data_IF_189989110348
#
_entry.id   IF_189989110348
#
_cell.length_a   1.000
_cell.length_b   1.000
_cell.length_c   1.000
_cell.angle_alpha   90.00
_cell.angle_beta   90.00
_cell.angle_gamma   90.00
#
_symmetry.space_group_name_H-M   'P 1'
#
loop_
_entity.id
_entity.type
_entity.pdbx_description
1 polymer ?
#
# COMPACT_ATOMS: atom_id res chain seq x y z
N UNK A 1 9.35 -12.90 21.06
CA UNK A 1 8.23 -11.78 20.28
C UNK A 1 9.23 -10.57 19.80
N UNK A 2 9.50 -10.56 19.09
CA UNK A 2 10.25 -9.23 18.71
C UNK A 2 9.66 -7.71 18.22
N UNK A 3 8.02 -7.76 18.69
CA UNK A 3 7.41 -6.88 18.47
C UNK A 3 7.75 -6.33 16.92
N UNK A 4 7.79 -6.76 15.95
CA UNK A 4 7.54 -6.80 14.46
C UNK A 4 5.99 -6.73 14.39
N UNK A 5 5.86 -5.74 13.69
CA UNK A 5 4.67 -5.58 12.62
C UNK A 5 4.93 -6.50 10.95
N UNK A 6 4.08 -7.41 11.04
CA UNK A 6 3.96 -8.13 9.33
C UNK A 6 2.74 -7.69 8.56
N UNK A 7 3.35 -7.13 7.15
CA UNK A 7 1.87 -7.18 6.37
C UNK A 7 1.95 -7.89 5.45
N UNK A 8 1.11 -8.39 5.15
CA UNK A 8 0.76 -9.21 3.73
C UNK A 8 0.52 -8.37 2.72
N UNK A 9 1.60 -8.52 1.46
CA UNK A 9 1.43 -7.67 0.66
C UNK A 9 0.56 -7.45 -1.19
N UNK A 10 0.14 -6.76 -1.92
CA UNK A 10 -0.16 -7.17 -3.02
C UNK A 10 -1.11 -8.46 -2.99
N UNK A 11 -1.92 -8.42 -1.88
CA UNK A 11 -3.11 -9.72 -2.15
C UNK A 11 -4.54 -9.05 -2.76
N UNK A 12 -4.58 -10.70 -3.79
CA UNK A 12 -5.35 -10.52 -4.84
C UNK A 12 -4.98 -10.49 -5.95
N UNK A 13 -3.64 -9.92 -6.25
CA UNK A 13 -3.03 -9.77 -7.91
C UNK A 13 -2.57 -11.21 -8.52
N UNK A 14 -2.54 -12.70 -7.34
CA UNK A 14 -2.41 -13.78 -8.42
C UNK A 14 -3.11 -14.39 -7.08
N UNK A 15 -2.05 -15.90 -7.43
CA UNK A 15 -2.34 -17.17 -6.47
C UNK A 15 -2.47 -16.74 -5.06
N UNK A 16 -2.91 -16.02 -4.33
CA UNK A 16 -2.79 -15.66 -2.74
C UNK A 16 -3.36 -16.96 -2.06
N UNK A 17 -2.38 -17.54 -1.76
CA UNK A 17 -3.02 -18.77 -0.84
C UNK A 17 -3.68 -18.21 0.61
N UNK A 18 -4.86 -18.88 0.83
CA UNK A 18 -5.49 -18.78 2.43
C UNK A 18 -4.41 -19.43 3.06
N UNK A 19 -3.70 -20.39 2.26
CA UNK A 19 -3.13 -21.22 3.79
C UNK A 19 -1.88 -20.63 4.28
N UNK A 20 -1.35 -18.93 4.06
CA UNK A 20 -0.68 -18.29 4.40
C UNK A 20 -1.04 -17.79 5.63
N UNK A 21 -2.59 -17.34 5.23
CA UNK A 21 -3.42 -15.98 6.25
C UNK A 21 -3.43 -16.84 7.73
N UNK A 22 -3.69 -18.37 7.56
CA UNK A 22 -3.61 -19.58 8.72
C UNK A 22 -2.49 -19.41 9.28
N UNK A 23 -1.40 -19.35 8.71
CA UNK A 23 0.02 -20.11 9.00
C UNK A 23 0.87 -18.71 9.83
N UNK A 24 0.63 -17.74 9.28
CA UNK A 24 1.18 -16.83 9.91
C UNK A 24 0.13 -15.74 10.22
N UNK A 25 0.97 -15.36 11.38
CA UNK A 25 0.09 -14.07 12.23
C UNK A 25 0.50 -12.04 11.38
N UNK A 26 -0.19 -11.99 10.10
CA UNK A 26 -0.09 -10.66 9.72
C UNK A 26 -1.18 -9.62 10.93
N UNK A 27 -0.72 -8.60 10.61
CA UNK A 27 -0.93 -7.48 11.81
C UNK A 27 -2.14 -6.56 10.92
N UNK A 28 -1.41 -6.70 9.40
CA UNK A 28 -2.05 -5.66 8.05
C UNK A 28 -1.95 -6.94 6.48
N UNK A 29 -3.47 -6.36 6.41
CA UNK A 29 -3.81 -6.94 4.54
C UNK A 29 -3.53 -5.62 3.65
N UNK A 30 -2.55 -5.93 2.62
CA UNK A 30 -2.32 -4.75 1.90
C UNK A 30 -3.12 -5.14 0.45
N UNK A 31 -4.13 -4.78 0.18
CA UNK A 31 -5.50 -5.02 -1.48
C UNK A 31 -4.79 -4.26 -2.10
N UNK A 32 -4.11 -5.13 -3.34
CA UNK A 32 -3.62 -4.98 -4.88
C UNK A 32 -4.31 -3.84 -5.20
N UNK A 33 -3.60 -2.68 -5.51
CA UNK A 33 -3.93 -1.78 -6.79
C UNK A 33 -5.26 -1.74 -7.92
N UNK A 34 -4.62 -3.03 -7.91
CA UNK A 34 -5.92 -3.46 -9.33
C UNK A 34 -7.49 -3.89 -9.06
N UNK A 35 -7.78 -3.64 -7.58
CA UNK A 35 -9.04 -3.89 -7.33
C UNK A 35 -9.42 -2.41 -7.30
N UNK A 36 -8.55 -1.49 -6.89
CA UNK A 36 -9.03 0.07 -7.09
C UNK A 36 -9.13 0.59 -8.50
N UNK A 37 -8.42 0.05 -9.21
CA UNK A 37 -8.35 0.62 -10.74
C UNK A 37 -9.48 -0.03 -11.17
N UNK A 38 -10.28 -1.07 -10.73
CA UNK A 38 -11.60 -1.92 -10.98
C UNK A 38 -12.68 -1.33 -10.60
N UNK A 39 -12.57 -0.33 -9.70
CA UNK A 39 -13.62 -0.10 -8.86
C UNK A 39 -15.04 0.54 -9.46
N UNK A 40 -14.45 1.11 -10.77
CA UNK A 40 -15.42 1.85 -11.96
C UNK A 40 -16.19 0.48 -12.56
N UNK A 41 -15.46 -0.60 -13.15
CA UNK A 41 -16.44 -1.83 -13.92
C UNK A 41 -17.38 -2.56 -13.23
N UNK A 42 -17.89 -1.97 -11.74
CA UNK A 42 -19.55 -2.47 -11.63
C UNK A 42 -19.17 -3.44 -10.19
N UNK A 43 -20.23 -3.76 -9.38
CA UNK A 43 -20.62 -4.04 -8.14
C UNK A 43 -19.63 -5.33 -7.77
N UNK A 44 -19.38 -6.75 -8.68
CA UNK A 44 -18.49 -7.51 -8.06
C UNK A 44 -17.60 -7.07 -7.90
N UNK A 45 -16.10 -6.14 -8.10
CA UNK A 45 -15.08 -5.77 -7.86
C UNK A 45 -15.71 -5.09 -6.04
N UNK A 46 -16.46 -4.37 -5.84
CA UNK A 46 -16.73 -4.30 -4.71
C UNK A 46 -16.82 -4.75 -3.47
N UNK A 47 -17.37 -6.31 -3.91
CA UNK A 47 -18.29 -6.88 -2.91
C UNK A 47 -16.93 -8.08 -3.01
N UNK A 48 -15.77 -8.71 -3.65
CA UNK A 48 -14.65 -8.70 -3.59
C UNK A 48 -14.51 -8.00 -2.30
N UNK A 49 -13.74 -6.79 -2.96
CA UNK A 49 -13.01 -6.01 -1.48
C UNK A 49 -13.77 -6.38 -0.23
N UNK A 50 -15.23 -5.98 0.12
CA UNK A 50 -16.41 -6.50 1.14
C UNK A 50 -15.78 -7.74 1.89
N UNK A 51 -15.67 -9.00 0.59
CA UNK A 51 -15.27 -10.11 1.55
C UNK A 51 -14.07 -10.23 2.40
N UNK A 52 -12.79 -9.66 1.19
CA UNK A 52 -11.30 -9.40 1.80
C UNK A 52 -11.15 -8.53 3.52
N UNK A 53 -11.85 -7.74 3.29
CA UNK A 53 -12.17 -7.24 4.63
C UNK A 53 -13.22 -7.41 6.05
N UNK A 54 -13.97 -8.27 5.41
CA UNK A 54 -14.53 -8.98 6.53
C UNK A 54 -13.52 -10.08 6.88
N UNK A 55 -13.19 -10.54 5.91
CA UNK A 55 -12.03 -12.06 5.85
C UNK A 55 -10.76 -11.19 6.86
N UNK A 56 -10.12 -10.44 6.86
CA UNK A 56 -8.92 -9.28 7.57
C UNK A 56 -9.57 -9.70 8.59
N UNK A 57 -10.93 -8.15 8.83
CA UNK A 57 -11.03 -8.48 10.39
C UNK A 57 -11.96 -9.57 11.05
N UNK A 58 -12.03 -10.70 10.64
CA UNK A 58 -12.46 -11.89 11.52
C UNK A 58 -10.90 -12.26 11.97
N UNK A 59 -9.68 -12.52 11.04
CA UNK A 59 -8.90 -12.34 11.13
C UNK A 59 -7.53 -11.97 12.11
N UNK A 60 -8.26 -10.66 13.02
CA UNK A 60 -7.62 -9.38 13.83
C UNK A 60 -6.46 -8.71 12.62
N UNK A 61 -6.56 -8.39 11.41
CA UNK A 61 -5.96 -8.07 10.42
C UNK A 61 -6.33 -6.32 10.17
N UNK A 62 -5.70 -5.31 10.09
CA UNK A 62 -5.68 -4.41 9.47
C UNK A 62 -6.40 -4.54 8.02
N UNK A 63 -7.22 -3.87 7.44
CA UNK A 63 -6.67 -3.37 6.25
C UNK A 63 -6.44 -1.74 5.56
N UNK A 64 -5.57 -2.38 4.49
CA UNK A 64 -4.99 -1.19 3.11
C UNK A 64 -5.32 -1.01 1.96
N UNK A 65 -5.81 -0.70 1.72
CA UNK A 65 -6.31 -0.60 -0.31
C UNK A 65 -5.16 0.45 -0.97
N UNK A 66 -4.32 -0.34 -2.18
CA UNK A 66 -3.14 0.86 -2.45
C UNK A 66 -4.26 1.26 -3.85
N UNK A 67 -3.69 2.39 -4.33
CA UNK A 67 -3.89 2.79 -5.55
C UNK A 67 -5.11 4.27 -5.69
N UNK A 68 -5.30 4.43 -4.55
CA UNK A 68 -6.93 5.61 -4.23
C UNK A 68 -6.45 6.93 -5.04
N UNK A 69 -6.83 6.92 -6.06
CA UNK A 69 -5.94 8.28 -7.17
C UNK A 69 -7.59 9.29 -6.59
N UNK A 70 -8.65 8.74 -6.90
CA UNK A 70 -10.23 9.84 -6.69
C UNK A 70 -10.82 9.77 -5.49
N UNK A 71 -11.79 11.08 -5.22
CA UNK A 71 -12.85 11.37 -4.10
C UNK A 71 -13.87 9.63 -3.95
N UNK A 72 -14.29 9.35 -5.15
CA UNK A 72 -15.30 8.40 -5.31
C UNK A 72 -14.89 7.16 -5.04
N UNK A 73 -13.69 6.90 -5.06
CA UNK A 73 -12.91 5.53 -5.15
C UNK A 73 -13.20 5.66 -3.32
N UNK A 74 -12.30 6.83 -2.69
CA UNK A 74 -11.93 6.61 -0.97
C UNK A 74 -13.54 7.09 -0.61
N UNK A 75 -14.52 7.29 -1.11
CA UNK A 75 -16.03 7.33 -0.67
C UNK A 75 -16.48 5.70 -0.54
N UNK A 76 -16.39 4.73 -1.89
CA UNK A 76 -16.52 3.45 -1.78
C UNK A 76 -15.68 2.98 -0.87
N UNK A 77 -14.48 3.20 -0.57
CA UNK A 77 -13.67 2.36 0.16
C UNK A 77 -14.17 2.59 1.61
N UNK A 78 -14.38 3.29 1.75
CA UNK A 78 -15.06 3.89 3.03
C UNK A 78 -15.79 3.36 3.69
N UNK A 79 -16.99 3.28 2.48
CA UNK A 79 -18.39 2.63 2.80
C UNK A 79 -17.98 0.94 3.18
N UNK A 80 -17.43 0.48 2.29
CA UNK A 80 -16.43 -0.66 2.38
C UNK A 80 -15.79 -1.19 3.99
N UNK A 81 -15.93 -0.08 4.41
CA UNK A 81 -14.92 -0.69 6.09
C UNK A 81 -13.49 -0.82 5.92
N UNK A 82 -13.07 -0.35 5.17
CA UNK A 82 -11.39 -0.29 5.10
C UNK A 82 -10.73 0.11 6.12
N UNK A 83 -9.79 0.16 6.74
CA UNK A 83 -8.88 0.82 7.93
C UNK A 83 -8.17 1.85 7.26
N UNK A 84 -7.12 1.61 6.19
CA UNK A 84 -6.61 2.25 5.63
C UNK A 84 -6.22 2.53 4.58
N UNK A 85 -6.15 3.43 4.00
CA UNK A 85 -6.11 3.88 2.19
C UNK A 85 -4.53 4.19 1.79
N UNK A 86 -3.72 3.49 0.68
CA UNK A 86 -2.85 4.20 0.15
C UNK A 86 -2.80 4.72 -1.24
N UNK A 87 -2.34 5.87 -1.76
CA UNK A 87 -2.43 6.15 -3.30
C UNK A 87 -1.93 7.47 -3.38
N UNK A 88 -2.22 8.40 -4.62
CA UNK A 88 -2.01 9.57 -5.39
C UNK A 88 -3.02 10.46 -4.71
N UNK A 89 -4.32 10.25 -4.18
CA UNK A 89 -4.86 11.18 -3.72
C UNK A 89 -4.56 11.46 -2.21
N UNK A 90 -3.59 10.87 -1.81
CA UNK A 90 -3.44 10.94 0.01
C UNK A 90 -2.41 12.15 -0.42
N UNK A 91 -1.10 11.67 -1.74
CA UNK A 91 -0.23 12.55 -2.31
C UNK A 91 0.96 11.26 -2.66
N UNK A 92 1.60 12.12 -3.44
CA UNK A 92 3.21 10.89 -4.37
C UNK A 92 3.89 11.13 -3.42
N UNK A 93 4.83 9.89 -3.60
CA UNK A 93 5.85 9.74 -2.96
C UNK A 93 7.08 11.13 -3.39
N UNK A 94 7.53 11.19 -2.35
CA UNK A 94 8.30 12.70 -2.00
C UNK A 94 9.31 12.28 -0.85
N UNK A 95 10.61 13.33 -1.46
CA UNK A 95 11.56 13.42 -0.70
C UNK A 95 11.56 14.08 0.88
N UNK A 96 12.27 13.21 1.87
CA UNK A 96 11.58 13.71 3.39
C UNK A 96 11.59 15.07 3.78
N UNK A 97 12.86 15.94 2.97
CA UNK A 97 12.74 17.15 3.11
C UNK A 97 12.11 18.14 2.84
N UNK A 98 11.58 17.57 2.04
CA UNK A 98 9.77 18.28 1.44
C UNK A 98 8.03 18.26 1.98
N UNK A 99 9.13 16.83 2.84
CA UNK A 99 7.73 16.54 4.06
C UNK A 99 7.70 17.06 4.94
N UNK A 100 8.77 17.12 5.82
CA UNK A 100 9.14 18.34 7.14
C UNK A 100 9.16 19.52 6.73
N UNK A 101 8.67 20.44 5.39
CA UNK A 101 8.83 21.55 5.03
C UNK A 101 7.09 21.85 5.30
N UNK A 102 6.44 20.41 4.92
CA UNK A 102 4.96 20.41 4.71
C UNK A 102 4.69 20.60 6.30
N UNK A 103 5.02 20.19 7.35
CA UNK A 103 5.07 19.75 8.49
C UNK A 103 5.51 20.76 9.28
N UNK A 104 6.00 21.91 8.86
CA UNK A 104 6.93 23.41 9.31
C UNK A 104 8.00 22.49 10.16
N UNK A 105 8.50 21.27 9.99
CA UNK A 105 9.95 20.52 11.23
C UNK A 105 10.95 21.28 9.94
N UNK A 106 12.18 22.03 10.45
CA UNK A 106 13.37 22.42 9.60
C UNK A 106 14.00 21.25 9.56
N UNK A 107 13.97 21.16 7.85
CA UNK A 107 14.79 19.54 7.30
C UNK A 107 16.23 19.09 8.38
N UNK A 108 17.14 18.54 8.48
CA UNK A 108 18.32 18.16 8.42
C UNK A 108 18.72 18.48 7.86
N UNK A 109 19.99 19.26 7.78
CA UNK A 109 21.22 19.04 6.97
C UNK A 109 21.36 17.65 6.17
N UNK A 110 21.53 18.28 5.02
CA UNK A 110 21.81 16.97 3.79
C UNK A 110 22.88 16.21 4.55
N UNK A 111 22.77 15.10 4.76
CA UNK A 111 24.22 14.74 5.19
C UNK A 111 24.86 14.02 3.98
N UNK A 112 26.03 14.28 3.50
CA UNK A 112 26.77 14.30 2.67
C UNK A 112 26.80 12.44 1.92
N UNK A 113 27.05 11.65 3.10
CA UNK A 113 26.51 10.21 2.69
C UNK A 113 25.19 10.05 2.10
N UNK A 114 23.85 11.02 2.77
CA UNK A 114 22.77 10.23 1.90
C UNK A 114 22.81 10.54 0.56
N UNK A 115 23.17 11.65 -0.27
CA UNK A 115 23.17 11.80 -1.52
C UNK A 115 23.35 10.49 -2.52
N UNK A 116 24.67 10.05 -2.04
CA UNK A 116 25.40 9.03 -2.72
C UNK A 116 24.03 7.66 -2.48
N UNK A 117 23.71 7.82 -1.43
CA UNK A 117 22.88 6.06 -1.30
C UNK A 117 21.46 6.05 -1.84
N UNK A 118 20.88 7.58 -2.23
CA UNK A 118 19.77 8.16 -3.00
C UNK A 118 20.25 7.71 -4.41
N UNK A 119 20.98 7.94 -4.92
CA UNK A 119 21.19 8.01 -6.31
C UNK A 119 21.58 6.75 -6.38
N UNK A 120 22.15 5.52 -5.43
CA UNK A 120 21.89 4.32 -5.78
C UNK A 120 20.31 3.71 -5.98
N UNK A 121 19.70 3.91 -4.99
CA UNK A 121 18.16 3.06 -4.99
C UNK A 121 17.45 3.52 -6.21
N UNK A 122 17.48 4.57 -6.81
CA UNK A 122 16.88 4.96 -7.67
C UNK A 122 17.35 4.41 -8.68
N UNK A 123 18.24 4.07 -9.20
CA UNK A 123 19.35 3.40 -10.29
C UNK A 123 18.74 1.71 -10.21
N UNK A 124 18.98 1.33 -8.89
CA UNK A 124 18.43 -0.07 -8.67
C UNK A 124 16.84 -0.46 -9.01
N UNK A 125 15.98 0.45 -8.76
CA UNK A 125 14.75 0.78 -8.85
C UNK A 125 14.04 0.96 -10.29
N UNK A 126 15.34 1.73 -11.25
CA UNK A 126 14.71 1.31 -12.80
C UNK A 126 15.34 0.39 -13.01
N UNK A 127 16.08 -0.35 -12.71
CA UNK A 127 17.03 -1.59 -13.18
C UNK A 127 16.05 -2.69 -13.02
N UNK A 128 15.43 -3.02 -12.09
CA UNK A 128 14.35 -3.87 -11.06
C UNK A 128 13.24 -3.31 -12.26
N UNK A 129 12.46 -2.77 -12.45
CA UNK A 129 11.47 -2.64 -13.54
C UNK A 129 11.59 -2.86 -14.86
N UNK A 130 13.04 -2.34 -15.58
CA UNK A 130 12.95 -2.78 -17.02
C UNK A 130 12.87 -4.09 -17.22
N UNK A 131 13.52 -5.22 -16.18
CA UNK A 131 13.77 -6.61 -16.05
C UNK A 131 12.58 -7.32 -16.06
N UNK A 132 11.35 -6.72 -15.48
CA UNK A 132 9.93 -7.02 -15.65
C UNK A 132 9.16 -6.60 -16.92
N UNK A 133 9.50 -6.30 -17.32
CA UNK A 133 9.30 -5.94 -18.93
C UNK A 133 10.10 -6.59 -20.11
N UNK A 134 11.06 -7.19 -20.16
CA UNK A 134 11.55 -8.11 -21.34
C UNK A 134 10.97 -9.58 -20.58
#
# INVERSE_FOLDING_TARGET
RIGLNVSLDDFGAGYSSFSYLRRFQFSKLKIDKSFADAMDDGGSTLEIIRAIVSLARALGMKTVIEGIETDDQMTLVRDLGCDEVQGYLMGRPTALSRLLLLEGVAAPAPDAAAAETSAVVEETAAASFRRRLA
#
